data_IF_216063846472
#
_entry.id   IF_216063846472
#
_cell.length_a   1.000
_cell.length_b   1.000
_cell.length_c   1.000
_cell.angle_alpha   90.00
_cell.angle_beta   90.00
_cell.angle_gamma   90.00
#
_symmetry.space_group_name_H-M   'P 1'
#
loop_
_entity.id
_entity.type
_entity.pdbx_description
1 polymer ?
#
# COMPACT_ATOMS: atom_id res chain seq x y z
N UNK A 1 17.29 10.70 -4.67
CA UNK A 1 16.73 11.27 -3.54
C UNK A 1 17.57 12.84 -3.31
N UNK A 2 16.58 13.45 -3.02
CA UNK A 2 17.27 14.98 -2.63
C UNK A 2 18.23 14.24 -1.39
N UNK A 3 19.31 14.97 -1.26
CA UNK A 3 20.73 14.35 -0.16
C UNK A 3 20.19 15.28 1.28
N UNK A 4 18.83 15.98 1.55
CA UNK A 4 18.82 16.02 3.24
C UNK A 4 18.24 14.95 3.65
N UNK A 5 17.75 13.86 2.75
CA UNK A 5 16.98 12.73 3.55
C UNK A 5 17.72 11.72 3.84
N UNK A 6 19.03 11.64 3.85
CA UNK A 6 19.68 10.64 4.50
C UNK A 6 19.35 10.53 6.40
N UNK A 7 19.69 11.59 6.56
CA UNK A 7 19.60 11.50 8.41
C UNK A 7 18.48 10.94 8.83
N UNK A 8 17.38 10.74 7.85
CA UNK A 8 15.99 10.45 8.94
C UNK A 8 15.52 8.78 8.21
N UNK A 9 16.41 8.36 7.17
CA UNK A 9 16.84 6.79 7.04
C UNK A 9 17.03 5.67 7.60
N UNK A 10 15.91 5.18 8.52
CA UNK A 10 16.86 4.00 9.18
C UNK A 10 16.68 3.03 8.28
N UNK A 11 18.36 2.85 8.07
CA UNK A 11 19.38 2.04 7.51
C UNK A 11 18.89 0.59 7.81
N UNK A 12 19.05 0.72 9.28
CA UNK A 12 18.32 -0.99 10.28
C UNK A 12 17.28 -1.16 9.62
N UNK A 13 15.90 -0.85 9.71
CA UNK A 13 14.63 -1.16 9.51
C UNK A 13 14.03 -1.40 8.11
N UNK A 14 15.38 -1.02 6.97
CA UNK A 14 15.43 -0.69 5.36
C UNK A 14 15.32 -2.49 5.97
N UNK A 15 16.60 -3.10 6.12
CA UNK A 15 16.91 -4.29 5.99
C UNK A 15 16.71 -5.47 6.87
N UNK A 16 16.64 -5.02 7.98
CA UNK A 16 15.91 -5.66 8.46
C UNK A 16 14.59 -5.97 9.14
N UNK A 17 13.85 -5.12 8.75
CA UNK A 17 12.03 -5.15 8.30
C UNK A 17 11.55 -5.22 9.54
N UNK A 18 12.13 -4.80 10.98
CA UNK A 18 11.21 -5.47 12.40
C UNK A 18 9.97 -5.17 12.48
N UNK A 19 9.15 -4.25 11.65
CA UNK A 19 8.04 -3.68 11.53
C UNK A 19 7.03 -2.95 10.94
N UNK A 20 7.58 -4.02 9.47
CA UNK A 20 7.35 -3.42 8.36
C UNK A 20 5.59 -3.65 8.45
N UNK A 21 4.94 -2.42 7.86
CA UNK A 21 3.83 -2.88 6.91
C UNK A 21 3.98 -2.44 5.48
N UNK A 22 3.03 -3.39 4.40
CA UNK A 22 2.98 -2.92 3.26
C UNK A 22 1.70 -3.13 2.46
N UNK A 23 1.05 -2.52 1.45
CA UNK A 23 -0.13 -3.03 0.50
C UNK A 23 0.48 -3.30 -0.73
N UNK A 24 0.68 -4.34 -1.09
CA UNK A 24 0.81 -5.03 -2.60
C UNK A 24 -0.17 -5.38 -3.56
N UNK A 25 -0.68 -4.00 -4.50
CA UNK A 25 -0.64 -4.11 -5.22
C UNK A 25 -0.78 -5.09 -6.35
N UNK A 26 -2.55 -5.60 -6.63
CA UNK A 26 -1.92 -6.46 -7.68
C UNK A 26 -3.05 -6.11 -8.86
N UNK A 27 -2.72 -6.73 -10.03
CA UNK A 27 -3.66 -6.91 -11.35
C UNK A 27 -4.32 -7.69 -11.43
N UNK A 28 -5.77 -8.23 -11.30
CA UNK A 28 -5.71 -9.53 -12.19
C UNK A 28 -5.60 -9.96 -13.48
N UNK A 29 -5.10 -10.98 -13.41
CA UNK A 29 -5.32 -12.11 -14.95
C UNK A 29 -5.98 -12.87 -15.33
N UNK A 30 -6.20 -13.40 -16.23
CA UNK A 30 -7.28 -15.03 -16.78
C UNK A 30 -6.60 -15.57 -15.80
N UNK A 31 -5.43 -15.87 -15.41
CA UNK A 31 -4.82 -17.46 -15.34
C UNK A 31 -3.82 -16.87 -13.93
N UNK A 32 -4.47 -15.81 -12.79
CA UNK A 32 -3.77 -15.42 -11.97
C UNK A 32 -3.88 -13.91 -11.80
N UNK A 33 -2.49 -13.34 -11.16
CA UNK A 33 -2.80 -11.89 -10.71
C UNK A 33 -0.92 -11.41 -10.86
N UNK A 34 -0.79 -10.24 -11.52
CA UNK A 34 0.70 -9.51 -10.94
C UNK A 34 0.79 -8.72 -10.25
N UNK A 35 2.06 -8.11 -9.84
CA UNK A 35 2.16 -7.26 -8.93
C UNK A 35 1.97 -5.78 -9.99
N UNK A 36 1.40 -4.59 -9.72
CA UNK A 36 1.56 -3.64 -10.16
C UNK A 36 2.14 -1.96 -9.83
N UNK A 37 2.02 -2.29 -8.15
CA UNK A 37 2.95 -1.77 -7.70
C UNK A 37 2.79 -1.81 -5.47
N UNK A 38 4.25 -1.62 -5.45
CA UNK A 38 4.56 -2.15 -3.92
C UNK A 38 4.67 -0.46 -3.18
N UNK A 39 3.14 -0.51 -2.27
CA UNK A 39 3.32 0.18 -1.01
C UNK A 39 3.95 0.27 0.56
N UNK A 40 4.84 0.75 0.50
CA UNK A 40 5.70 0.49 2.13
C UNK A 40 5.01 1.62 3.23
N UNK A 41 3.94 2.38 2.63
CA UNK A 41 3.37 3.14 3.26
C UNK A 41 2.57 3.01 3.56
N UNK A 42 1.97 3.90 4.70
CA UNK A 42 0.66 4.18 5.53
C UNK A 42 -0.78 3.17 4.57
N UNK A 43 -0.82 1.81 4.98
CA UNK A 43 -1.79 0.63 4.37
C UNK A 43 -3.56 1.58 4.67
N UNK A 44 -3.61 2.59 4.49
CA UNK A 44 -5.22 3.43 5.17
C UNK A 44 -6.41 2.30 4.80
N UNK A 45 -7.16 2.38 5.46
CA UNK A 45 -8.40 1.72 5.15
C UNK A 45 -8.85 -0.28 5.25
N UNK A 46 -7.77 -0.94 5.30
CA UNK A 46 -7.90 -2.10 4.84
C UNK A 46 -8.71 -2.78 6.03
N UNK A 47 -7.75 -1.99 7.28
CA UNK A 47 -8.95 -2.90 8.51
C UNK A 47 -10.29 -2.34 9.09
N UNK A 48 -10.46 -1.40 8.43
CA UNK A 48 -11.59 -0.50 8.33
C UNK A 48 -13.23 -1.45 7.43
N UNK A 49 -12.18 -1.51 6.12
CA UNK A 49 -13.39 -2.57 5.14
C UNK A 49 -13.29 -3.94 5.56
N UNK A 50 -12.24 -4.22 6.23
CA UNK A 50 -12.33 -5.77 6.47
C UNK A 50 -13.08 -5.75 7.60
N UNK A 51 -13.75 -4.88 8.73
CA UNK A 51 -14.31 -5.10 9.72
C UNK A 51 -16.20 -4.94 9.29
N UNK A 52 -16.17 -3.70 8.23
CA UNK A 52 -17.67 -3.65 7.32
C UNK A 52 -17.99 -4.80 6.58
N UNK A 53 -16.56 -5.46 5.77
CA UNK A 53 -17.65 -6.62 5.29
C UNK A 53 -17.38 -7.76 6.30
N UNK A 54 -16.71 -7.59 7.58
CA UNK A 54 -17.57 -9.19 8.15
C UNK A 54 -18.70 -8.75 8.73
N UNK A 55 -19.10 -7.33 9.18
CA UNK A 55 -20.78 -7.10 9.53
C UNK A 55 -21.67 -7.34 8.47
N UNK A 56 -21.28 -7.51 7.16
CA UNK A 56 -21.91 -7.68 6.22
C UNK A 56 -22.30 -8.97 5.78
N UNK A 57 -21.09 -9.92 5.78
CA UNK A 57 -20.67 -10.96 5.70
C UNK A 57 -21.20 -12.07 6.60
N UNK A 58 -21.60 -11.95 8.07
CA UNK A 58 -22.43 -11.92 9.30
C UNK A 58 -23.89 -11.62 9.07
N UNK A 59 -24.35 -10.91 8.52
CA UNK A 59 -25.38 -10.74 8.47
C UNK A 59 -25.91 -11.62 7.21
N UNK A 60 -25.30 -12.01 5.92
CA UNK A 60 -25.76 -13.06 5.22
C UNK A 60 -24.91 -14.22 5.21
N UNK A 61 -24.67 -14.55 6.76
CA UNK A 61 -24.52 -16.16 6.66
C UNK A 61 -23.37 -16.26 5.87
N UNK A 62 -22.31 -15.79 5.25
CA UNK A 62 -21.23 -16.48 4.77
C UNK A 62 -20.16 -17.05 5.90
N UNK A 63 -19.75 -18.01 5.00
CA UNK A 63 -19.18 -18.99 6.13
C UNK A 63 -17.43 -18.20 6.79
N UNK A 64 -17.18 -18.35 7.76
CA UNK A 64 -16.49 -18.12 8.27
C UNK A 64 -14.93 -18.80 7.92
N UNK A 65 -13.65 -18.39 7.82
CA UNK A 65 -12.14 -18.57 6.98
C UNK A 65 -11.05 -18.06 8.18
N UNK A 66 -10.26 -19.17 8.33
CA UNK A 66 -9.22 -18.92 9.34
C UNK A 66 -8.16 -18.42 8.66
N UNK A 67 -8.55 -18.43 7.04
CA UNK A 67 -7.61 -17.53 6.20
C UNK A 67 -7.94 -15.99 6.00
N UNK A 68 -9.00 -15.75 6.47
CA UNK A 68 -9.72 -14.28 6.46
C UNK A 68 -9.13 -13.67 7.58
N UNK A 69 -7.82 -13.18 8.46
CA UNK A 69 -7.04 -12.72 8.89
C UNK A 69 -7.38 -11.07 9.29
N UNK A 70 -7.93 -10.68 10.08
CA UNK A 70 -7.97 -8.75 9.91
C UNK A 70 -6.81 -8.10 9.66
N UNK A 71 -6.34 -7.36 9.00
CA UNK A 71 -5.54 -6.67 9.16
C UNK A 71 -4.93 -5.89 10.84
N UNK A 72 -6.01 -5.33 11.14
CA UNK A 72 -5.26 -4.83 12.61
C UNK A 72 -4.98 -6.27 13.79
N UNK A 73 -5.85 -7.80 13.37
CA UNK A 73 -4.94 -8.72 14.14
C UNK A 73 -3.66 -8.63 13.55
N UNK A 74 -3.09 -8.95 12.24
CA UNK A 74 -1.92 -8.79 12.10
C UNK A 74 -1.27 -7.80 12.18
N UNK A 75 -1.91 -6.80 12.79
CA UNK A 75 -0.73 -5.18 13.18
C UNK A 75 -0.34 -5.76 14.27
N UNK A 76 -2.16 -5.63 15.00
CA UNK A 76 -1.31 -6.19 16.34
C UNK A 76 -0.62 -7.47 16.67
N UNK A 77 -0.03 -8.57 16.05
CA UNK A 77 0.70 -9.59 15.92
C UNK A 77 2.04 -9.08 15.76
N UNK A 78 2.21 -7.96 14.81
CA UNK A 78 3.38 -7.67 14.80
C UNK A 78 4.04 -6.70 15.62
N UNK A 79 3.24 -5.89 16.25
CA UNK A 79 3.72 -5.24 17.22
C UNK A 79 3.69 -6.10 18.29
N UNK A 80 3.09 -7.13 19.31
CA UNK A 80 3.28 -7.88 19.76
C UNK A 80 5.08 -8.52 19.73
N UNK A 81 5.23 -8.87 18.56
CA UNK A 81 6.62 -9.40 18.01
C UNK A 81 7.42 -8.25 18.14
N UNK A 82 7.52 -7.13 17.53
CA UNK A 82 8.21 -6.03 18.50
C UNK A 82 8.76 -6.09 19.46
N UNK A 83 7.64 -5.29 20.60
CA UNK A 83 7.64 -5.59 21.71
C UNK A 83 8.59 -6.35 22.61
N UNK A 84 8.70 -8.06 21.96
CA UNK A 84 9.01 -8.91 22.88
C UNK A 84 10.96 -8.78 22.66
N UNK A 85 10.66 -8.29 21.00
CA UNK A 85 12.46 -8.16 20.95
C UNK A 85 13.18 -6.63 21.18
N UNK A 86 12.39 -5.98 21.09
CA UNK A 86 12.68 -4.35 21.80
C UNK A 86 11.71 -3.74 22.71
N UNK A 87 11.73 -3.24 23.70
CA UNK A 87 11.95 -2.69 24.89
C UNK A 87 10.78 -1.78 24.30
N UNK A 88 9.33 -1.93 24.33
CA UNK A 88 8.37 -0.72 23.88
C UNK A 88 6.72 -0.89 24.72
N UNK A 89 7.17 0.34 25.37
CA UNK A 89 5.96 0.05 26.27
C UNK A 89 4.75 1.35 25.81
N UNK A 90 4.70 2.28 24.90
CA UNK A 90 3.85 3.07 24.55
C UNK A 90 3.88 2.87 22.87
N UNK A 91 2.81 2.66 22.38
CA UNK A 91 2.41 3.01 21.06
C UNK A 91 1.26 3.88 20.58
N UNK A 92 1.84 4.63 19.89
CA UNK A 92 1.34 5.85 19.45
C UNK A 92 0.39 5.66 17.88
N UNK A 93 -0.31 5.77 17.77
CA UNK A 93 -1.23 5.94 15.99
C UNK A 93 -1.43 7.12 15.71
N UNK A 94 -0.32 7.94 15.17
CA UNK A 94 0.25 9.16 14.64
C UNK A 94 -0.33 9.59 13.55
N UNK A 95 -1.37 10.26 13.43
CA UNK A 95 -1.61 10.78 12.10
C UNK A 95 -1.57 12.38 11.82
N UNK A 96 -2.08 13.05 10.74
CA UNK A 96 -2.02 14.68 10.56
C UNK A 96 -3.18 15.26 10.78
N UNK A 97 -3.31 16.39 11.79
CA UNK A 97 -4.83 16.90 11.73
C UNK A 97 -5.66 17.26 10.62
N UNK A 98 -4.63 17.48 9.54
CA UNK A 98 -4.82 17.73 7.89
C UNK A 98 -5.94 16.76 7.31
N UNK A 99 -5.26 15.32 7.99
CA UNK A 99 -6.42 14.29 6.96
C UNK A 99 -7.99 14.37 7.65
N UNK A 100 -8.00 14.98 8.94
CA UNK A 100 -9.45 14.38 9.53
C UNK A 100 -10.33 15.20 8.34
N UNK A 101 -10.11 16.23 7.94
CA UNK A 101 -10.77 17.11 6.58
C UNK A 101 -10.76 16.46 5.55
N UNK A 102 -9.94 15.56 5.26
CA UNK A 102 -9.94 14.47 4.03
C UNK A 102 -10.93 13.34 3.82
N UNK A 103 -11.44 12.81 5.31
CA UNK A 103 -12.74 12.12 5.50
C UNK A 103 -11.49 10.87 5.13
N UNK A 104 -10.88 10.25 5.11
CA UNK A 104 -9.66 9.39 5.82
C UNK A 104 -10.49 8.73 7.38
N UNK A 105 -10.43 7.28 7.75
CA UNK A 105 -10.91 7.34 9.14
C UNK A 105 -9.94 7.45 10.00
N UNK A 106 -10.55 7.68 10.90
CA UNK A 106 -9.65 8.19 12.17
C UNK A 106 -8.79 6.79 12.76
N UNK A 107 -7.95 6.36 13.48
CA UNK A 107 -7.43 5.44 14.23
C UNK A 107 -8.00 5.00 15.20
N UNK A 108 -9.60 5.31 15.51
CA UNK A 108 -10.02 4.82 16.46
C UNK A 108 -10.55 3.26 16.67
N UNK A 109 -10.50 2.48 15.41
CA UNK A 109 -11.09 0.97 15.26
C UNK A 109 -9.79 0.55 15.48
N UNK A 110 -8.62 0.76 14.55
CA UNK A 110 -7.28 0.35 14.77
C UNK A 110 -7.29 -0.10 16.63
N UNK A 111 -6.90 1.27 17.17
CA UNK A 111 -6.97 1.27 18.54
C UNK A 111 -7.67 0.30 19.22
N UNK A 112 -8.99 0.54 18.86
CA UNK A 112 -9.69 -0.62 19.68
C UNK A 112 -9.30 -1.88 19.57
N UNK A 113 -9.23 -2.53 18.27
CA UNK A 113 -8.12 -4.09 17.66
C UNK A 113 -6.98 -4.11 18.62
N UNK A 114 -6.15 -2.80 18.75
CA UNK A 114 -4.98 -2.77 19.37
C UNK A 114 -4.74 -3.19 20.75
N UNK A 115 -5.63 -2.24 20.96
CA UNK A 115 -5.94 -1.80 23.02
C UNK A 115 -6.23 -3.70 23.49
N UNK A 116 -7.31 -4.36 23.25
CA UNK A 116 -7.97 -5.21 23.13
C UNK A 116 -7.00 -6.62 22.76
N UNK A 117 -5.95 -6.21 21.96
CA UNK A 117 -5.00 -7.58 21.70
C UNK A 117 -3.68 -7.50 22.41
N UNK A 118 -3.16 -5.97 22.89
CA UNK A 118 -1.98 -6.18 23.45
C UNK A 118 -2.44 -5.30 24.22
N UNK A 119 -3.19 -5.47 25.66
CA UNK A 119 -3.55 -5.16 27.00
C UNK A 119 -2.58 -4.44 28.18
N UNK A 120 -1.52 -4.90 27.70
CA UNK A 120 0.03 -3.91 28.49
C UNK A 120 0.02 -3.28 27.71
N UNK A 121 0.13 -2.60 26.52
CA UNK A 121 1.04 -1.23 26.00
C UNK A 121 0.06 -0.52 26.28
N UNK A 122 0.39 0.58 26.31
CA UNK A 122 0.06 1.88 26.41
C UNK A 122 -0.38 2.38 24.72
N UNK A 123 -1.56 2.18 24.41
CA UNK A 123 -2.10 2.46 22.94
C UNK A 123 -2.94 4.22 23.01
N UNK A 124 -1.81 4.67 22.25
CA UNK A 124 -2.79 6.08 22.22
C UNK A 124 -2.76 6.87 20.40
N UNK A 125 -4.16 7.09 20.62
CA UNK A 125 -4.37 8.43 19.27
C UNK A 125 -3.59 9.52 19.09
N UNK A 126 -3.11 9.93 18.21
CA UNK A 126 -2.24 11.74 18.34
C UNK A 126 -2.59 11.81 16.97
N UNK A 127 -2.25 13.56 16.91
CA UNK A 127 -1.82 14.20 15.95
C UNK A 127 -1.39 15.20 16.33
N UNK A 128 -0.07 15.66 15.67
CA UNK A 128 0.89 16.13 15.40
C UNK A 128 0.97 17.75 16.98
N UNK A 129 -0.48 18.54 16.72
CA UNK A 129 -0.50 19.35 18.04
C UNK A 129 -0.76 18.50 19.16
N UNK A 130 -1.95 17.56 19.76
CA UNK A 130 -1.76 16.83 20.61
C UNK A 130 -0.76 15.94 21.34
N UNK A 131 0.21 15.28 20.04
CA UNK A 131 1.53 15.07 20.34
C UNK A 131 1.94 15.87 21.14
N UNK A 132 2.67 16.92 20.61
CA UNK A 132 3.91 18.04 21.08
C UNK A 132 3.08 18.21 22.53
N UNK A 133 1.80 18.73 22.57
CA UNK A 133 1.05 19.08 24.25
C UNK A 133 1.67 17.56 25.03
N UNK A 134 1.48 16.18 24.41
CA UNK A 134 1.56 15.56 25.57
C UNK A 134 2.69 15.47 25.99
N UNK A 135 4.12 15.58 25.45
CA UNK A 135 5.29 15.05 25.37
C UNK A 135 6.19 16.54 25.81
N UNK A 136 5.73 17.65 25.72
CA UNK A 136 6.34 18.68 26.35
C UNK A 136 6.74 18.17 27.54
N UNK A 137 8.35 18.36 27.53
CA UNK A 137 9.50 17.94 28.46
C UNK A 137 9.78 16.48 28.24
N UNK A 138 9.51 15.42 27.90
CA UNK A 138 10.02 14.47 27.91
C UNK A 138 11.30 14.22 27.34
N UNK A 139 12.50 13.76 27.87
CA UNK A 139 13.27 14.00 26.48
C UNK A 139 14.21 12.75 26.32
N UNK A 140 13.25 11.04 26.34
CA UNK A 140 13.55 9.97 26.17
C UNK A 140 12.30 9.03 25.60
N UNK A 141 12.38 9.37 24.68
CA UNK A 141 11.18 8.47 23.71
C UNK A 141 11.99 6.83 23.15
N UNK A 142 12.97 6.14 23.97
CA UNK A 142 13.12 5.18 23.88
C UNK A 142 12.49 3.66 23.28
N UNK A 143 11.40 3.60 24.36
CA UNK A 143 10.48 3.04 24.71
C UNK A 143 9.17 2.97 24.01
N UNK A 144 9.00 4.21 22.82
CA UNK A 144 7.80 4.40 22.26
C UNK A 144 7.93 4.06 20.46
N UNK A 145 7.04 3.35 20.19
CA UNK A 145 6.84 2.76 18.79
C UNK A 145 5.71 3.73 18.26
N UNK A 146 5.81 4.57 17.32
CA UNK A 146 4.62 5.06 16.58
C UNK A 146 4.46 4.51 15.12
N UNK A 147 3.25 4.11 15.30
CA UNK A 147 2.95 3.42 14.22
C UNK A 147 2.17 4.74 13.05
N UNK A 148 3.15 5.55 11.52
CA UNK A 148 2.86 6.50 11.13
C UNK A 148 1.82 6.04 10.36
N UNK A 149 0.43 7.44 10.30
CA UNK A 149 -0.33 7.77 9.23
C UNK A 149 -0.63 8.59 8.15
N UNK A 150 0.33 9.24 8.32
CA UNK A 150 1.00 10.31 7.11
C UNK A 150 2.38 9.68 6.45
N UNK A 151 1.75 11.02 4.93
CA UNK A 151 2.54 10.77 4.06
C UNK A 151 4.08 11.13 3.96
N UNK A 152 4.75 11.14 3.48
CA UNK A 152 6.23 11.83 3.27
C UNK A 152 5.73 13.53 2.95
N UNK A 153 4.88 13.81 2.31
CA UNK A 153 4.55 14.96 2.01
C UNK A 153 4.06 16.02 2.99
N UNK A 154 3.46 15.31 3.97
CA UNK A 154 2.84 15.77 5.43
C UNK A 154 4.20 15.83 6.15
N UNK A 155 5.44 15.24 6.29
CA UNK A 155 6.57 15.51 6.94
C UNK A 155 7.25 16.74 6.40
N UNK A 156 7.54 17.05 5.07
CA UNK A 156 7.66 18.13 4.46
C UNK A 156 7.86 19.26 5.30
N UNK A 157 5.70 19.54 5.70
CA UNK A 157 5.57 20.46 6.63
C UNK A 157 5.64 20.08 7.46
N UNK A 158 5.78 19.33 8.67
CA UNK A 158 5.76 18.94 9.87
C UNK A 158 7.45 18.45 10.11
N UNK A 159 8.82 19.01 9.50
CA UNK A 159 10.22 18.60 9.65
C UNK A 159 10.26 18.44 10.90
N UNK A 160 9.99 19.71 11.49
CA UNK A 160 10.85 20.01 13.35
C UNK A 160 9.99 18.72 13.77
N UNK A 161 9.04 18.78 13.99
CA UNK A 161 8.30 17.58 14.98
C UNK A 161 8.32 16.20 14.49
N UNK A 162 8.88 15.70 13.37
CA UNK A 162 9.81 14.68 13.35
C UNK A 162 10.63 13.97 13.49
N UNK A 163 11.89 15.55 13.19
CA UNK A 163 13.14 15.27 13.79
C UNK A 163 13.26 15.21 15.15
N UNK A 164 12.48 15.93 15.91
CA UNK A 164 12.67 15.95 17.25
C UNK A 164 11.78 14.75 17.93
N UNK A 165 11.25 14.18 17.40
CA UNK A 165 10.85 12.58 17.74
C UNK A 165 11.74 11.65 17.41
N UNK A 166 12.52 11.50 16.22
CA UNK A 166 13.52 10.63 15.98
C UNK A 166 14.83 11.29 17.03
N UNK A 167 14.99 12.59 17.11
CA UNK A 167 15.83 12.74 18.18
C UNK A 167 16.13 12.49 19.51
N UNK A 168 14.69 12.31 20.41
CA UNK A 168 14.50 11.45 21.17
C UNK A 168 14.44 9.96 21.37
N UNK A 169 14.87 9.49 20.74
CA UNK A 169 14.52 7.73 20.07
C UNK A 169 13.59 7.00 19.75
N UNK A 170 12.24 7.92 19.40
CA UNK A 170 11.25 7.46 18.96
C UNK A 170 11.51 6.24 18.04
N UNK A 171 10.53 5.38 17.57
CA UNK A 171 10.97 4.04 16.51
C UNK A 171 9.68 4.87 15.61
N UNK A 172 9.57 4.32 14.45
CA UNK A 172 8.66 4.42 13.54
C UNK A 172 8.67 2.81 12.60
N UNK A 173 6.98 2.30 12.31
CA UNK A 173 6.06 1.87 12.19
C UNK A 173 5.78 2.40 10.76
N UNK A 174 5.70 2.56 9.78
CA UNK A 174 6.92 2.85 8.80
C UNK A 174 7.61 3.98 8.89
N UNK A 175 9.01 4.22 8.98
CA UNK A 175 9.47 5.31 8.71
C UNK A 175 9.60 5.98 7.29
N UNK A 176 10.66 6.76 7.23
CA UNK A 176 11.15 7.09 6.22
C UNK A 176 11.78 6.24 5.16
N UNK A 177 12.48 5.35 5.67
CA UNK A 177 13.11 4.17 4.60
C UNK A 177 12.07 3.65 3.98
N UNK A 178 10.80 3.80 4.38
CA UNK A 178 9.18 3.14 3.49
C UNK A 178 9.45 3.82 1.81
N UNK A 179 9.46 5.25 2.25
CA UNK A 179 9.50 6.37 1.46
C UNK A 179 10.69 5.68 -0.03
N UNK A 180 11.86 5.09 0.36
CA UNK A 180 12.53 4.27 -0.30
C UNK A 180 12.19 3.40 -1.48
N UNK A 181 11.68 1.96 -0.13
CA UNK A 181 10.83 1.22 -0.98
C UNK A 181 9.61 1.29 -1.96
N UNK A 182 9.28 2.59 -1.71
CA UNK A 182 8.06 2.97 -2.46
C UNK A 182 8.63 3.46 -4.12
N UNK A 183 9.69 3.26 -4.44
CA UNK A 183 9.77 3.88 -5.70
C UNK A 183 9.31 2.61 -6.35
N UNK A 184 8.75 2.92 -7.43
CA UNK A 184 8.44 2.32 -8.34
C UNK A 184 9.71 1.79 -9.44
N UNK A 185 10.84 3.10 -9.32
CA UNK A 185 12.18 2.05 -9.76
C UNK A 185 12.23 0.89 -9.29
N UNK A 186 12.00 0.19 -8.34
CA UNK A 186 12.28 -0.77 -7.53
C UNK A 186 11.69 -2.13 -8.59
N UNK A 187 10.60 -1.90 -9.46
CA UNK A 187 10.24 -2.76 -9.99
C UNK A 187 11.00 -3.07 -11.69
N UNK A 188 11.30 -1.91 -11.95
CA UNK A 188 12.41 -1.77 -13.09
C UNK A 188 13.54 -2.16 -12.68
N UNK A 189 14.21 -2.08 -11.86
CA UNK A 189 15.26 -3.15 -11.39
C UNK A 189 15.20 -4.11 -10.75
N UNK A 190 14.35 -4.83 -10.33
CA UNK A 190 13.89 -6.78 -10.09
C UNK A 190 13.83 -7.22 -11.61
N UNK A 191 12.95 -6.41 -12.59
CA UNK A 191 12.62 -7.01 -13.58
C UNK A 191 14.02 -7.22 -14.66
N UNK A 192 14.96 -6.38 -14.53
CA UNK A 192 16.39 -6.19 -15.14
C UNK A 192 17.15 -7.24 -14.79
N UNK A 193 17.47 -8.31 -15.93
CA UNK A 193 18.40 -9.42 -15.33
C UNK A 193 19.58 -9.26 -14.97
N UNK A 194 20.06 -7.82 -15.51
CA UNK A 194 21.34 -7.51 -14.81
C UNK A 194 21.96 -7.72 -13.17
N UNK A 195 20.73 -7.68 -12.34
CA UNK A 195 20.74 -7.29 -11.05
C UNK A 195 20.47 -8.78 -11.01
N UNK A 196 20.27 -9.58 -11.61
CA UNK A 196 19.68 -11.10 -10.84
C UNK A 196 20.91 -11.83 -10.32
N UNK A 197 22.18 -11.48 -10.37
CA UNK A 197 23.06 -12.29 -9.86
C UNK A 197 23.30 -11.69 -7.87
N UNK A 198 22.20 -10.85 -7.66
CA UNK A 198 22.43 -9.95 -6.92
C UNK A 198 20.83 -11.32 -5.44
N UNK A 199 20.36 -12.04 -6.75
CA UNK A 199 18.75 -12.62 -5.90
C UNK A 199 18.59 -14.18 -6.10
N UNK A 200 18.21 -15.05 -5.06
CA UNK A 200 18.32 -16.46 -5.23
C UNK A 200 17.23 -16.92 -6.73
N UNK A 201 17.65 -18.25 -6.84
CA UNK A 201 17.02 -18.27 -8.03
C UNK A 201 15.29 -18.24 -7.88
N UNK A 202 14.87 -18.68 -6.76
CA UNK A 202 13.48 -18.74 -5.94
C UNK A 202 13.12 -16.79 -5.87
N UNK A 203 13.65 -15.95 -5.73
CA UNK A 203 13.41 -14.54 -6.02
C UNK A 203 13.21 -14.43 -7.59
N UNK A 204 13.97 -15.12 -8.36
CA UNK A 204 14.07 -15.01 -9.62
C UNK A 204 12.72 -14.92 -10.56
N UNK A 205 12.46 -16.65 -9.73
CA UNK A 205 11.21 -17.16 -10.29
C UNK A 205 9.83 -16.69 -10.31
N UNK A 206 9.83 -15.98 -8.61
CA UNK A 206 8.81 -14.70 -8.09
C UNK A 206 8.95 -13.98 -9.12
N UNK A 207 9.75 -13.35 -9.50
CA UNK A 207 9.77 -11.84 -10.10
C UNK A 207 9.07 -12.52 -11.60
N UNK A 208 9.35 -13.32 -12.23
CA UNK A 208 9.25 -13.92 -13.10
C UNK A 208 7.31 -13.85 -13.80
N UNK A 209 7.45 -14.68 -12.39
CA UNK A 209 5.48 -15.49 -12.19
C UNK A 209 4.98 -14.05 -12.09
N UNK A 210 4.98 -13.10 -10.75
CA UNK A 210 4.18 -12.02 -10.65
C UNK A 210 4.46 -10.88 -10.42
N UNK A 211 5.79 -10.33 -11.23
CA UNK A 211 5.93 -9.03 -11.74
C UNK A 211 5.89 -8.65 -13.30
N UNK A 212 5.10 -7.67 -13.35
CA UNK A 212 4.76 -7.54 -14.72
C UNK A 212 6.05 -6.70 -15.33
N UNK A 213 6.65 -6.94 -16.43
CA UNK A 213 7.61 -6.40 -17.30
C UNK A 213 7.72 -4.50 -16.93
N UNK A 214 8.93 -4.33 -16.77
CA UNK A 214 9.28 -3.38 -16.14
C UNK A 214 10.43 -2.63 -16.01
N UNK A 215 10.43 -1.48 -17.14
CA UNK A 215 11.77 -0.74 -17.30
C UNK A 215 12.25 0.56 -16.89
N UNK A 216 13.34 1.08 -16.60
CA UNK A 216 13.77 2.38 -16.44
C UNK A 216 14.06 3.14 -17.15
N UNK A 217 13.11 3.86 -17.94
CA UNK A 217 12.99 4.81 -18.90
C UNK A 217 14.01 5.55 -19.80
N UNK A 218 15.20 6.11 -18.63
CA UNK A 218 16.27 6.51 -19.17
C UNK A 218 17.36 5.29 -19.91
N UNK A 219 17.12 3.89 -19.02
CA UNK A 219 18.22 2.92 -19.84
C UNK A 219 17.63 2.42 -20.93
N UNK A 220 16.45 2.68 -21.73
CA UNK A 220 15.66 1.94 -22.54
C UNK A 220 15.90 2.57 -23.82
N UNK A 221 16.47 2.02 -24.99
CA UNK A 221 16.40 2.91 -26.45
C UNK A 221 14.61 3.35 -26.86
N UNK A 222 14.80 4.76 -27.37
CA UNK A 222 14.00 5.41 -27.40
C UNK A 222 13.01 5.08 -28.62
N UNK A 223 13.55 4.55 -29.68
CA UNK A 223 12.82 3.84 -30.98
C UNK A 223 11.99 2.74 -30.08
N UNK A 224 12.80 1.79 -29.84
CA UNK A 224 11.33 0.75 -29.00
C UNK A 224 10.92 1.36 -28.17
N UNK A 225 10.98 2.07 -27.36
CA UNK A 225 10.27 2.28 -26.51
C UNK A 225 8.64 2.92 -26.74
N UNK A 226 9.28 4.29 -27.68
CA UNK A 226 7.97 4.73 -28.59
C UNK A 226 7.18 4.05 -29.75
N UNK A 227 7.81 2.60 -29.85
CA UNK A 227 7.39 1.80 -31.26
C UNK A 227 6.13 0.80 -30.19
N UNK A 228 6.56 0.49 -28.87
CA UNK A 228 5.91 0.15 -28.17
C UNK A 228 5.14 0.38 -27.19
N UNK A 229 4.68 2.01 -27.31
CA UNK A 229 4.47 3.13 -26.67
C UNK A 229 2.82 2.54 -25.77
N UNK A 230 1.97 1.69 -26.77
CA UNK A 230 0.58 1.60 -26.74
C UNK A 230 0.42 0.62 -25.84
N UNK A 231 1.65 -0.65 -25.46
CA UNK A 231 1.31 -1.24 -24.56
C UNK A 231 2.12 -0.98 -23.43
N UNK A 232 2.25 0.23 -22.91
CA UNK A 232 3.22 0.70 -21.60
C UNK A 232 2.23 1.39 -21.14
N UNK A 233 2.62 1.43 -19.62
CA UNK A 233 2.04 2.67 -19.10
C UNK A 233 3.51 2.91 -18.19
N UNK A 234 3.70 4.60 -18.46
CA UNK A 234 4.49 5.63 -17.99
C UNK A 234 3.91 5.21 -16.38
N UNK A 235 5.01 5.73 -15.79
CA UNK A 235 4.35 6.01 -14.19
C UNK A 235 6.02 6.62 -13.35
N UNK A 236 5.94 7.15 -12.80
CA UNK A 236 7.09 8.30 -11.87
C UNK A 236 7.31 7.60 -10.84
N UNK A 237 8.27 7.39 -10.21
CA UNK A 237 9.24 6.53 -9.70
C UNK A 237 8.55 6.85 -7.99
N UNK A 238 8.54 8.31 -7.85
CA UNK A 238 8.53 8.83 -6.72
C UNK A 238 6.89 9.59 -6.24
N UNK A 239 5.72 8.88 -6.85
CA UNK A 239 4.55 9.57 -7.10
C UNK A 239 3.53 8.91 -6.33
N UNK A 240 2.38 9.26 -5.19
CA UNK A 240 1.05 8.98 -4.98
C UNK A 240 -0.65 9.27 -5.44
N UNK A 241 -1.01 8.45 -5.48
CA UNK A 241 -2.23 8.56 -6.08
C UNK A 241 -2.89 8.68 -7.27
N UNK A 242 -1.71 7.88 -7.76
CA UNK A 242 -2.10 8.04 -9.59
C UNK A 242 -1.97 8.83 -10.35
N UNK A 243 -0.83 10.18 -9.71
CA UNK A 243 -0.06 11.44 -10.36
C UNK A 243 1.02 10.97 -10.58
N UNK A 244 1.25 11.78 -11.67
CA UNK A 244 2.37 11.09 -12.75
C UNK A 244 2.38 9.70 -13.61
N UNK A 245 1.25 9.27 -13.48
CA UNK A 245 0.63 8.02 -14.49
C UNK A 245 0.36 8.49 -15.90
N UNK A 246 0.39 7.71 -17.30
CA UNK A 246 0.21 8.01 -18.27
C UNK A 246 0.53 6.47 -19.18
N UNK A 247 -0.90 6.53 -19.52
CA UNK A 247 -0.73 5.18 -20.53
C UNK A 247 -0.23 5.93 -22.29
N UNK A 248 0.60 4.82 -22.35
CA UNK A 248 1.42 5.34 -23.77
C UNK A 248 0.59 5.65 -25.03
N UNK A 249 -0.65 4.52 -24.83
CA UNK A 249 -1.64 4.95 -26.10
C UNK A 249 -2.53 6.35 -26.00
N UNK A 250 -2.51 7.03 -24.38
CA UNK A 250 -3.11 8.35 -24.49
C UNK A 250 -2.72 9.46 -25.07
N UNK A 251 -1.42 9.51 -25.61
CA UNK A 251 -0.57 10.74 -26.39
C UNK A 251 -0.06 9.88 -27.30
N UNK A 252 -0.04 11.08 -28.69
CA UNK A 252 1.47 11.30 -29.19
C UNK A 252 2.41 10.73 -29.17
N UNK A 253 3.75 9.90 -29.92
CA UNK A 253 4.57 9.46 -29.48
C UNK A 253 5.54 10.75 -29.21
N UNK A 254 5.58 11.64 -30.21
CA UNK A 254 6.29 13.16 -29.97
C UNK A 254 5.33 13.55 -28.56
N UNK A 255 4.66 14.18 -28.21
CA UNK A 255 3.82 14.51 -26.79
C UNK A 255 4.19 13.94 -25.93
N UNK A 256 4.47 12.39 -25.62
CA UNK A 256 4.90 11.47 -24.66
C UNK A 256 6.23 11.42 -24.65
N UNK A 257 7.47 11.70 -25.86
CA UNK A 257 8.41 11.82 -25.56
C UNK A 257 9.24 13.12 -25.09
N UNK A 258 8.13 14.25 -25.56
CA UNK A 258 8.55 15.61 -24.70
C UNK A 258 8.03 15.28 -22.72
N UNK A 259 6.82 14.99 -22.92
CA UNK A 259 6.73 15.06 -21.50
C UNK A 259 7.47 14.04 -20.04
N UNK A 260 7.70 13.21 -21.12
CA UNK A 260 9.08 12.14 -20.47
C UNK A 260 10.45 13.18 -20.02
N UNK A 261 10.60 14.15 -21.06
CA UNK A 261 11.77 14.85 -20.94
C UNK A 261 11.76 15.77 -20.33
N UNK A 262 10.74 16.66 -19.88
CA UNK A 262 10.06 17.71 -19.40
C UNK A 262 10.54 17.93 -17.47
N UNK A 263 10.06 16.09 -16.97
CA UNK A 263 10.45 16.25 -15.71
C UNK A 263 11.79 15.20 -16.06
N UNK A 264 12.27 14.84 -16.53
CA UNK A 264 13.53 13.99 -16.71
C UNK A 264 13.51 12.57 -16.95
N UNK A 265 13.38 11.58 -17.70
CA UNK A 265 14.08 10.47 -17.77
C UNK A 265 13.89 9.21 -16.77
N UNK A 266 15.14 9.67 -16.63
CA UNK A 266 15.35 9.08 -14.64
C UNK A 266 14.04 9.25 -14.24
N UNK A 267 13.13 9.99 -13.71
CA UNK A 267 11.97 9.97 -13.17
C UNK A 267 11.22 8.83 -13.36
N UNK A 268 11.14 8.18 -14.52
CA UNK A 268 10.16 7.42 -14.99
C UNK A 268 10.19 6.07 -15.15
N UNK A 269 9.38 5.32 -14.73
CA UNK A 269 9.50 3.63 -15.19
C UNK A 269 8.18 3.39 -16.30
N UNK A 270 8.59 2.82 -17.01
CA UNK A 270 7.77 2.04 -17.99
C UNK A 270 7.57 0.77 -18.07
N UNK A 271 5.94 0.18 -17.70
CA UNK A 271 5.63 -1.09 -17.17
C UNK A 271 5.06 -1.76 -18.53
N UNK A 272 5.09 -2.66 -18.79
CA UNK A 272 3.63 -3.10 -19.70
C UNK A 272 2.32 -3.16 -19.59
N UNK A 273 1.29 -2.34 -19.79
CA UNK A 273 0.22 -2.29 -19.78
C UNK A 273 -0.50 -3.66 -20.39
N UNK A 274 -1.14 -4.18 -19.27
CA UNK A 274 -2.15 -5.61 -19.44
C UNK A 274 -3.65 -4.92 -19.24
N UNK A 275 -4.50 -5.90 -20.04
CA UNK A 275 -5.77 -5.84 -20.20
C UNK A 275 -6.47 -6.69 -19.08
N UNK A 276 -7.34 -6.59 -18.05
CA UNK A 276 -7.70 -6.49 -16.54
C UNK A 276 -8.66 -7.39 -17.04
N UNK A 277 -9.24 -8.32 -16.75
CA UNK A 277 -10.57 -8.55 -16.79
C UNK A 277 -11.81 -7.76 -15.74
N UNK A 278 -13.26 -7.40 -16.06
CA UNK A 278 -13.70 -6.49 -15.13
C UNK A 278 -14.96 -7.49 -14.47
N UNK A 279 -15.40 -6.63 -14.11
CA UNK A 279 -16.55 -7.13 -12.99
C UNK A 279 -17.25 -6.23 -13.49
N UNK A 280 -19.18 -6.80 -13.70
CA UNK A 280 -19.86 -6.37 -13.49
C UNK A 280 -20.94 -5.71 -12.02
N UNK A 281 -20.64 -4.87 -12.20
CA UNK A 281 -21.34 -4.38 -10.39
C UNK A 281 -21.66 -2.85 -10.64
N UNK A 282 -22.88 -2.39 -9.56
CA UNK A 282 -23.94 -1.20 -9.39
C UNK A 282 -22.22 -0.21 -9.36
N UNK A 283 -22.88 0.91 -10.16
CA UNK A 283 -21.74 2.13 -9.76
C UNK A 283 -22.53 3.19 -8.92
N UNK A 284 -23.70 3.14 -8.25
CA UNK A 284 -24.10 3.85 -7.30
C UNK A 284 -25.16 3.64 -6.30
N UNK A 285 -25.83 3.71 -5.80
CA UNK A 285 -27.01 3.01 -5.03
C UNK A 285 -28.05 3.21 -6.32
N UNK A 286 -28.82 3.47 -6.92
CA UNK A 286 -29.42 3.96 -8.02
C UNK A 286 -29.42 3.12 -8.61
N UNK A 287 -28.49 1.26 -8.68
CA UNK A 287 -28.73 -0.07 -9.15
C UNK A 287 -28.04 0.40 -10.43
N UNK A 288 -27.57 1.45 -11.37
CA UNK A 288 -26.93 1.22 -12.29
C UNK A 288 -25.53 0.63 -13.11
N UNK A 289 -25.56 -0.58 -13.38
CA UNK A 289 -24.27 -1.66 -13.43
C UNK A 289 -23.57 -1.22 -14.43
N UNK A 290 -22.35 -1.16 -14.55
CA UNK A 290 -21.04 -1.05 -15.68
C UNK A 290 -19.88 -2.13 -15.09
N UNK A 291 -19.22 -2.41 -16.52
CA UNK A 291 -18.14 -3.30 -16.34
C UNK A 291 -16.74 -2.16 -14.99
N UNK A 292 -16.51 -2.86 -14.23
CA UNK A 292 -15.63 -2.18 -13.78
C UNK A 292 -14.51 -2.99 -13.73
N UNK A 293 -12.96 -2.73 -13.97
CA UNK A 293 -11.92 -2.81 -13.52
C UNK A 293 -10.93 -3.26 -12.10
N UNK A 294 -10.57 -4.11 -11.75
CA UNK A 294 -10.26 -3.95 -10.54
C UNK A 294 -8.40 -4.24 -10.17
N UNK A 295 -8.29 -3.47 -8.96
CA UNK A 295 -7.16 -3.31 -8.73
C UNK A 295 -7.19 -3.73 -7.29
N UNK A 296 -6.11 -4.97 -6.46
CA UNK A 296 -6.35 -5.93 -5.12
C UNK A 296 -5.44 -5.38 -4.87
N UNK A 297 -5.14 -4.74 -3.45
CA UNK A 297 -4.50 -4.56 -2.64
C UNK A 297 -4.12 -5.51 -1.44
N UNK A 298 -3.09 -6.53 -1.52
CA UNK A 298 -2.60 -7.01 0.04
C UNK A 298 -1.99 -6.92 0.80
N UNK A 299 -2.77 -6.44 1.87
CA UNK A 299 -1.86 -6.02 3.17
C UNK A 299 -1.26 -6.94 3.61
N UNK A 300 -0.23 -6.52 3.78
CA UNK A 300 1.45 -7.55 4.74
C UNK A 300 1.27 -6.57 5.93
N UNK A 301 1.51 -7.31 7.13
CA UNK A 301 2.40 -6.99 8.43
C UNK A 301 3.32 -8.06 8.60
N UNK A 302 4.24 -7.57 8.72
CA UNK A 302 5.77 -8.35 8.56
C UNK A 302 5.21 -9.68 7.15
N UNK A 303 5.88 -10.69 7.72
CA UNK A 303 5.42 -11.84 6.85
C UNK A 303 4.19 -12.41 6.94
N UNK A 304 2.84 -11.56 7.50
CA UNK A 304 1.76 -11.87 7.50
C UNK A 304 0.91 -11.29 6.32
N UNK A 305 0.24 -11.60 5.33
CA UNK A 305 -0.79 -11.65 4.57
C UNK A 305 -2.21 -11.48 5.16
N UNK A 306 -3.01 -10.75 5.17
CA UNK A 306 -4.41 -10.45 5.16
C UNK A 306 -4.93 -10.67 4.06
N UNK A 307 -6.78 -10.65 4.32
CA UNK A 307 -7.40 -10.59 3.26
C UNK A 307 -7.12 -9.22 1.96
N UNK A 308 -7.55 -9.11 0.86
CA UNK A 308 -7.48 -8.15 -0.69
C UNK A 308 -8.26 -6.90 0.08
N UNK A 309 -7.62 -5.88 -0.14
CA UNK A 309 -8.68 -4.53 -0.35
C UNK A 309 -9.23 -4.72 -2.14
N UNK A 310 -10.65 -4.52 -2.23
CA UNK A 310 -10.87 -4.63 -3.68
C UNK A 310 -10.88 -3.31 -3.98
N UNK A 311 -10.31 -2.29 -5.04
CA UNK A 311 -10.46 -1.27 -5.62
C UNK A 311 -11.81 -1.46 -6.94
N UNK A 312 -12.74 -0.96 -7.51
CA UNK A 312 -13.31 -0.67 -8.55
C UNK A 312 -13.75 0.36 -9.11
N UNK A 313 -13.25 0.48 -10.43
CA UNK A 313 -13.95 1.77 -11.39
C UNK A 313 -13.70 1.01 -12.86
N UNK A 314 -15.34 2.17 -12.94
CA UNK A 314 -16.08 1.93 -14.29
C UNK A 314 -15.50 3.50 -15.63
N UNK A 315 -14.61 4.02 -15.32
CA UNK A 315 -14.68 5.20 -15.91
C UNK A 315 -12.88 5.48 -16.73
N UNK A 316 -11.81 4.73 -15.68
CA UNK A 316 -10.42 4.67 -15.97
C UNK A 316 -9.75 3.69 -15.81
N UNK A 317 -9.04 3.47 -16.57
CA UNK A 317 -7.98 2.31 -16.58
C UNK A 317 -6.92 2.50 -15.65
N UNK A 318 -7.03 3.79 -15.02
CA UNK A 318 -5.77 3.97 -13.70
C UNK A 318 -7.00 3.82 -12.38
N UNK A 319 -6.96 2.73 -11.73
CA UNK A 319 -7.98 2.94 -10.57
C UNK A 319 -6.95 3.22 -9.21
N UNK A 320 -7.80 4.46 -8.78
CA UNK A 320 -7.51 5.14 -7.51
C UNK A 320 -8.17 6.21 -6.72
N UNK A 321 -8.39 6.22 -5.57
CA UNK A 321 -9.63 7.58 -4.56
C UNK A 321 -10.02 7.94 -5.28
N UNK A 322 -8.87 9.05 -5.95
CA UNK A 322 -9.50 10.33 -6.81
C UNK A 322 -10.02 10.09 -8.22
N UNK A 323 -10.15 9.14 -8.69
CA UNK A 323 -10.91 8.76 -9.69
C UNK A 323 -12.26 8.38 -9.32
N UNK A 324 -12.59 7.96 -8.36
CA UNK A 324 -13.97 7.73 -7.79
C UNK A 324 -13.97 6.28 -7.78
N UNK A 325 -13.31 5.36 -7.83
CA UNK A 325 -13.40 4.30 -7.34
C UNK A 325 -13.87 3.92 -6.11
N UNK A 326 -14.93 2.51 -5.91
CA UNK A 326 -15.04 2.15 -5.19
C UNK A 326 -14.35 0.88 -4.50
N UNK A 327 -14.42 1.26 -2.87
CA UNK A 327 -13.51 0.14 -2.24
C UNK A 327 -14.52 -0.45 -1.41
N UNK A 328 -13.70 -2.00 -1.48
CA UNK A 328 -14.30 -2.93 -0.64
C UNK A 328 -13.23 -4.15 -0.12
N UNK A 329 -14.08 -5.28 0.46
CA UNK A 329 -13.02 -6.42 1.07
C UNK A 329 -13.46 -7.59 0.13
N UNK A 330 -12.04 -8.72 -0.26
CA UNK A 330 -12.22 -9.80 -0.28
C UNK A 330 -11.39 -10.38 0.50
N UNK A 331 -12.38 -11.49 1.14
CA UNK A 331 -11.46 -12.66 2.35
C UNK A 331 -10.99 -13.27 1.00
N UNK A 332 -10.37 -13.80 2.55
CA UNK A 332 -9.31 -15.19 1.61
C UNK A 332 -9.71 -16.57 2.05
N UNK A 333 -10.81 -17.19 0.88
CA UNK A 333 -11.55 -18.48 1.33
C UNK A 333 -10.61 -19.56 0.64
N UNK A 334 -10.73 -20.70 1.08
CA UNK A 334 -10.32 -22.07 0.40
C UNK A 334 -11.50 -22.25 -0.74
N UNK A 335 -10.68 -23.11 -1.43
CA UNK A 335 -12.16 -23.59 -2.52
C UNK A 335 -12.80 -24.32 -2.08
N UNK A 336 -12.81 -25.27 -0.88
CA UNK A 336 -14.45 -25.40 -0.26
C UNK A 336 -15.21 -24.68 -0.06
N UNK A 337 -14.82 -23.48 0.98
CA UNK A 337 -15.48 -22.47 1.68
C UNK A 337 -16.48 -21.34 0.47
N UNK A 338 -15.08 -21.17 -0.90
CA UNK A 338 -15.68 -20.12 -2.51
C UNK A 338 -17.13 -21.36 -2.45
N UNK A 339 -16.86 -22.40 -2.75
CA UNK A 339 -17.65 -23.38 -3.28
C UNK A 339 -19.32 -23.17 -2.72
N UNK A 340 -18.88 -23.39 -1.16
CA UNK A 340 -19.87 -23.21 -0.08
C UNK A 340 -20.82 -21.75 0.06
N UNK A 341 -20.21 -20.70 -0.53
CA UNK A 341 -20.03 -19.57 -0.49
C UNK A 341 -21.36 -19.25 -1.72
N UNK A 342 -21.07 -19.86 -2.94
CA UNK A 342 -21.33 -20.20 -4.24
C UNK A 342 -22.55 -20.53 -3.95
N UNK A 343 -23.20 -22.13 -3.63
CA UNK A 343 -24.27 -22.94 -3.20
C UNK A 343 -24.91 -21.93 -2.35
N UNK A 344 -24.57 -21.02 -1.34
CA UNK A 344 -25.53 -20.28 -0.67
C UNK A 344 -25.59 -18.63 -1.34
N UNK A 345 -25.58 -18.03 -1.74
CA UNK A 345 -25.89 -17.14 -3.25
C UNK A 345 -26.88 -17.54 -3.81
N UNK A 346 -26.41 -18.59 -4.76
CA UNK A 346 -27.32 -19.27 -5.24
C UNK A 346 -29.21 -19.97 -4.82
N UNK A 347 -28.52 -20.32 -3.86
CA UNK A 347 -29.82 -21.39 -3.34
C UNK A 347 -30.70 -20.77 -2.68
N UNK A 348 -30.08 -19.09 -2.00
CA UNK A 348 -31.09 -17.76 -1.92
C UNK A 348 -31.81 -17.18 -3.19
N UNK A 349 -31.95 -18.06 -4.34
CA UNK A 349 -32.41 -17.63 -5.65
C UNK A 349 -33.52 -18.45 -6.03
#
# INVERSE_FOLDING_TARGET
MPVAWEPYVDWRQLVDAPHRVARVDLVPLRDGHAICELNFSVGVGGGELHDYYRIFADSFGFPDSDADISPFQNLAHLYRETSARVPTEHLILLDWSSHAALGYPNQYLAHKHLAHSIPRMDIQIHDETSLVSKWRGCSDLSNVLIHRCFTFDDVTVNADIYDDLLQRGARFSNGLEAELLMSKGWLAMLWDARNHHLLEPEQITAIRDLLLPSWSVGDVDRDWLLSNKDHLIFKQKNTYGGKGIVLGSSLPSAALWQLLLDVGLDAWIAQRFVDTPTLKHAVDRDGVYADHRLVLGMYLHGERASGLLVRSGSRSAVINAGSGALAGWAPALTCDQREQLYDSILSER
#
